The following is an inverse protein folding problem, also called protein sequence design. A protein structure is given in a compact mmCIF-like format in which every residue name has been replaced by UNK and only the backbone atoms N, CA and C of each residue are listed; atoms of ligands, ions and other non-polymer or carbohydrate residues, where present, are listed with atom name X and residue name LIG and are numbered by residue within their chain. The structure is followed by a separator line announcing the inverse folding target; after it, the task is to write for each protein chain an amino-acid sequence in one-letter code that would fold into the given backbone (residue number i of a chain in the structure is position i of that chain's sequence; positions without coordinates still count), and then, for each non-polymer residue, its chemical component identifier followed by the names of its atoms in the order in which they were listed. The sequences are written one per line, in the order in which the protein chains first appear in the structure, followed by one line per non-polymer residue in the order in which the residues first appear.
data_IF_175083865022
#
_entry.id   IF_175083865022
#
_cell.length_a   1.000
_cell.length_b   1.000
_cell.length_c   1.000
_cell.angle_alpha   90.00
_cell.angle_beta   90.00
_cell.angle_gamma   90.00
#
_symmetry.space_group_name_H-M   'P 1'
#
loop_
_entity.id
_entity.type
_entity.pdbx_description
1 polymer ?
#
# COMPACT_ATOMS: atom_id res chain seq x y z
N UNK A 1 4.05 -4.74 7.07
CA UNK A 1 4.37 -6.09 5.67
C UNK A 1 4.20 -5.56 4.37
N UNK A 2 4.92 -5.59 4.07
CA UNK A 2 4.54 -4.99 2.11
C UNK A 2 5.05 -6.63 1.20
N UNK A 3 4.05 -6.47 0.71
CA UNK A 3 3.89 -8.20 0.07
C UNK A 3 4.02 -7.74 -1.56
N UNK A 4 4.59 -8.26 -2.41
CA UNK A 4 4.40 -8.07 -4.48
C UNK A 4 4.60 -9.03 -4.76
N UNK A 5 3.80 -9.31 -5.59
CA UNK A 5 3.62 -10.50 -6.72
C UNK A 5 3.45 -9.86 -8.32
N UNK A 6 4.89 -10.31 -8.86
CA UNK A 6 5.11 -10.14 -10.11
C UNK A 6 4.09 -11.34 -11.00
N UNK A 7 3.34 -10.44 -12.11
CA UNK A 7 2.69 -11.66 -13.11
C UNK A 7 3.16 -10.84 -14.79
N UNK A 8 4.39 -11.75 -15.41
CA UNK A 8 5.04 -11.01 -16.61
C UNK A 8 5.56 -9.28 -16.29
N UNK A 9 4.78 -8.14 -16.53
CA UNK A 9 4.92 -6.67 -16.22
C UNK A 9 4.26 -6.26 -15.80
N UNK A 10 3.41 -6.85 -15.35
CA UNK A 10 2.37 -6.39 -13.97
C UNK A 10 3.31 -6.46 -12.42
N UNK A 11 3.53 -5.81 -11.47
CA UNK A 11 3.46 -6.00 -10.08
C UNK A 11 2.26 -5.80 -9.49
N UNK A 12 1.67 -6.48 -8.51
CA UNK A 12 0.55 -5.70 -7.32
C UNK A 12 1.19 -6.37 -6.51
N UNK A 13 1.41 -5.15 -5.53
CA UNK A 13 1.87 -4.78 -4.33
C UNK A 13 0.95 -4.60 -2.82
N UNK A 14 0.83 -5.44 -2.22
CA UNK A 14 -0.53 -5.71 -0.85
C UNK A 14 0.88 -4.82 0.13
N UNK A 15 0.25 -3.72 0.47
CA UNK A 15 0.67 -3.60 2.17
C UNK A 15 -0.41 -3.25 3.20
N UNK A 16 0.28 -3.86 4.03
CA UNK A 16 -0.34 -3.98 5.32
C UNK A 16 0.36 -3.21 6.30
N UNK A 17 -0.23 -2.69 7.36
CA UNK A 17 0.20 -2.07 8.65
C UNK A 17 0.51 -2.54 9.93
N UNK A 18 1.12 -2.03 10.17
CA UNK A 18 1.69 -3.41 11.80
C UNK A 18 0.62 -2.98 12.60
N UNK A 19 0.43 -3.77 13.69
CA UNK A 19 -0.75 -3.78 14.40
C UNK A 19 -1.19 -1.88 15.31
N UNK A 20 -1.96 -1.53 15.25
CA UNK A 20 -2.44 -0.39 15.80
C UNK A 20 -2.18 1.15 14.38
N UNK A 21 -1.60 0.71 13.44
CA UNK A 21 -1.99 1.41 11.87
C UNK A 21 -2.68 1.22 11.13
N UNK A 22 -3.79 1.62 10.65
CA UNK A 22 -4.48 2.10 9.71
C UNK A 22 -3.91 2.76 8.39
N UNK A 23 -3.80 1.44 7.41
CA UNK A 23 -3.29 1.95 5.77
C UNK A 23 -4.64 3.54 5.48
N UNK A 24 -3.62 4.69 4.88
CA UNK A 24 -4.43 5.69 4.23
C UNK A 24 -4.35 5.61 3.22
N UNK A 25 -5.33 5.08 2.14
CA UNK A 25 -5.32 4.95 0.88
C UNK A 25 -5.67 3.39 0.16
N UNK A 26 -5.32 3.14 -0.97
CA UNK A 26 -5.86 1.61 -1.66
C UNK A 26 -4.54 0.47 -0.94
N UNK A 27 -5.28 -0.55 -0.54
CA UNK A 27 -4.34 -1.82 0.46
C UNK A 27 -3.18 -2.29 -1.00
N UNK A 28 -3.74 -2.36 -2.08
CA UNK A 28 -3.33 -3.02 -3.25
C UNK A 28 -3.25 -2.06 -4.44
N UNK A 29 -1.54 -2.16 -4.75
CA UNK A 29 -0.84 -0.74 -6.03
C UNK A 29 -0.52 -1.69 -7.09
N UNK A 30 -0.87 -1.27 -8.36
CA UNK A 30 -0.20 -2.07 -9.23
C UNK A 30 1.10 -1.08 -9.92
N UNK A 31 1.80 -1.80 -10.10
CA UNK A 31 3.18 -1.10 -10.74
C UNK A 31 3.35 -1.78 -12.29
N UNK A 32 3.05 -0.96 -12.77
CA UNK A 32 2.89 -1.23 -14.28
C UNK A 32 4.27 -1.31 -15.21
N UNK A 33 4.75 -2.21 -16.22
CA UNK A 33 6.13 -2.15 -17.11
C UNK A 33 6.67 -0.74 -16.88
N UNK A 34 6.12 -0.26 -16.93
CA UNK A 34 6.40 1.50 -17.66
C UNK A 34 6.76 2.16 -15.73
N UNK A 35 7.44 0.71 -15.08
CA UNK A 35 7.79 1.45 -13.15
C UNK A 35 6.63 2.42 -12.92
N UNK A 36 5.54 2.79 -13.73
CA UNK A 36 4.40 3.70 -13.09
C UNK A 36 3.35 3.06 -12.18
N UNK A 37 3.83 3.35 -10.69
CA UNK A 37 2.40 2.77 -9.96
C UNK A 37 0.85 3.62 -10.35
N UNK A 38 -0.14 2.37 -10.36
CA UNK A 38 -1.98 2.56 -11.03
C UNK A 38 -2.21 3.84 -9.75
N UNK A 39 -1.86 3.96 -8.67
CA UNK A 39 -2.38 4.73 -7.65
C UNK A 39 -1.07 5.32 -6.54
N UNK A 40 -0.58 6.30 -5.76
CA UNK A 40 -0.32 6.86 -4.82
C UNK A 40 -0.22 5.79 -3.82
N UNK A 41 0.92 5.55 -3.35
CA UNK A 41 0.98 4.86 -2.28
C UNK A 41 0.83 5.20 -0.96
N UNK A 42 0.39 4.28 -0.67
CA UNK A 42 -0.56 4.30 0.94
C UNK A 42 0.32 4.46 1.85
N UNK A 43 -0.17 5.46 2.78
CA UNK A 43 0.91 5.65 4.08
C UNK A 43 -0.13 4.95 5.35
N UNK A 44 0.73 4.17 6.29
CA UNK A 44 0.71 3.94 7.39
C UNK A 44 0.88 4.72 8.35
N UNK A 45 -1.14 5.61 8.60
CA UNK A 45 -1.25 6.40 9.84
C UNK A 45 -1.81 5.77 11.17
N UNK A 46 -1.25 6.46 12.06
CA UNK A 46 -1.35 5.45 13.76
C UNK A 46 -3.05 6.43 13.88
N UNK A 47 -3.93 5.61 13.54
CA UNK A 47 -5.60 6.15 13.42
C UNK A 47 -5.42 5.79 15.20
N UNK A 48 -4.63 6.13 16.30
CA UNK A 48 -4.54 5.92 17.45
C UNK A 48 -5.00 7.40 18.40
N UNK A 49 -5.29 8.54 17.65
CA UNK A 49 -5.16 10.04 18.09
C UNK A 49 -6.26 10.98 17.35
N UNK A 50 -7.34 10.24 17.46
CA UNK A 50 -7.95 11.29 17.88
C UNK A 50 -8.19 12.07 19.30
N UNK A 51 -6.83 12.95 19.90
CA UNK A 51 -6.97 13.57 20.56
C UNK A 51 -8.38 14.64 20.95
N UNK A 52 -9.27 13.85 21.54
CA UNK A 52 -10.30 15.02 21.97
C UNK A 52 -10.12 14.93 23.81
#
# INVERSE_FOLDING_TARGET
MMSYTTNGTSTSVSIECGTGFTLSGKLELECGADGTWSSQLPQCGNHGNSFS
#
